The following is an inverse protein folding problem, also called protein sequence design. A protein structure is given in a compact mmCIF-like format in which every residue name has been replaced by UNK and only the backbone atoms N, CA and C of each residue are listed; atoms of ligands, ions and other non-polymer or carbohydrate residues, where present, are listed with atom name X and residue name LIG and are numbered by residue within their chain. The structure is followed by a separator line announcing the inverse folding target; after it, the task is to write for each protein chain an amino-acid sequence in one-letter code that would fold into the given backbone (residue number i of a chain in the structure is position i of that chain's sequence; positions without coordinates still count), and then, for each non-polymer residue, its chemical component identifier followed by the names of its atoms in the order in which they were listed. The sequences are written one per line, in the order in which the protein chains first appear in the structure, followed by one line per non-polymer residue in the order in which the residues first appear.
data_IF_629354557575
#
_entry.id   IF_629354557575
#
_cell.length_a   1.000
_cell.length_b   1.000
_cell.length_c   1.000
_cell.angle_alpha   90.00
_cell.angle_beta   90.00
_cell.angle_gamma   90.00
#
_symmetry.space_group_name_H-M   'P 1'
#
loop_
_entity.id
_entity.type
_entity.pdbx_description
1 polymer ?
#
# COMPACT_ATOMS: atom_id res chain seq x y z
N UNK A 1 -2.24 17.40 11.97
CA UNK A 1 -1.43 17.39 10.81
C UNK A 1 -1.24 16.12 9.58
N UNK A 2 -1.24 14.97 10.47
CA UNK A 2 -1.38 13.65 9.08
C UNK A 2 -2.47 13.36 8.16
N UNK A 3 -3.71 13.89 8.49
CA UNK A 3 -5.08 13.68 8.32
C UNK A 3 -4.98 14.49 6.43
N UNK A 4 -4.30 15.45 6.16
CA UNK A 4 -4.04 15.78 4.58
C UNK A 4 -3.38 14.60 4.14
N UNK A 5 -2.00 14.16 4.70
CA UNK A 5 -1.41 13.27 3.76
C UNK A 5 -2.34 12.04 3.84
N UNK A 6 -3.46 11.30 4.80
CA UNK A 6 -4.18 10.31 4.39
C UNK A 6 -4.81 10.35 3.47
N UNK A 7 -5.85 11.88 3.26
CA UNK A 7 -6.43 11.80 2.44
C UNK A 7 -6.00 11.97 1.18
N UNK A 8 -4.67 13.01 0.71
CA UNK A 8 -4.25 12.42 -0.70
C UNK A 8 -3.92 11.15 -0.61
N UNK A 9 -3.21 10.40 0.12
CA UNK A 9 -2.84 8.64 -0.25
C UNK A 9 -4.14 8.27 -0.52
N UNK A 10 -5.51 8.68 -0.27
CA UNK A 10 -6.77 8.10 -0.77
C UNK A 10 -7.34 8.92 -1.72
N UNK A 11 -6.97 9.76 -1.95
CA UNK A 11 -7.20 10.10 -3.84
C UNK A 11 -6.52 9.57 -4.37
N UNK A 12 -5.19 9.34 -4.26
CA UNK A 12 -4.36 8.64 -4.69
C UNK A 12 -5.14 7.27 -5.53
N UNK A 13 -5.09 6.53 -3.90
CA UNK A 13 -5.53 5.12 -4.64
C UNK A 13 -7.27 4.85 -5.23
N UNK A 14 -7.55 5.87 -4.64
CA UNK A 14 -9.23 6.14 -6.01
C UNK A 14 -8.74 6.16 -7.18
N UNK A 15 -7.76 7.07 -7.48
CA UNK A 15 -7.68 7.38 -9.28
C UNK A 15 -6.54 6.68 -9.82
N UNK A 16 -5.26 6.72 -9.44
CA UNK A 16 -4.45 6.22 -9.59
C UNK A 16 -3.43 4.59 -9.49
N UNK A 17 -4.45 4.15 -8.23
CA UNK A 17 -3.34 2.90 -7.99
C UNK A 17 -4.13 1.64 -8.84
N UNK A 18 -3.29 0.77 -9.21
CA UNK A 18 -3.58 -0.42 -10.29
C UNK A 18 -4.48 -0.95 -9.33
N UNK A 19 -4.33 -1.30 -7.78
CA UNK A 19 -4.59 -2.28 -7.54
C UNK A 19 -6.30 -2.21 -7.28
N UNK A 20 -6.44 -0.85 -6.66
CA UNK A 20 -8.14 -0.56 -6.24
C UNK A 20 -8.87 0.42 -7.04
N UNK A 21 -8.29 1.42 -8.05
CA UNK A 21 -8.56 2.81 -8.45
C UNK A 21 -9.01 2.13 -9.91
N UNK A 22 -9.59 3.53 -10.64
CA UNK A 22 -10.16 3.43 -11.99
C UNK A 22 -9.33 2.47 -12.99
N UNK A 23 -7.54 2.84 -12.66
CA UNK A 23 -6.57 2.47 -13.06
C UNK A 23 -6.63 0.88 -13.54
N UNK A 24 -7.39 0.34 -12.48
CA UNK A 24 -7.36 -1.45 -12.16
C UNK A 24 -8.05 -2.23 -13.25
N UNK A 25 -8.79 -1.63 -14.13
CA UNK A 25 -9.66 -1.95 -15.50
C UNK A 25 -8.31 -1.96 -16.48
N UNK A 26 -7.31 -1.65 -16.60
CA UNK A 26 -6.59 -2.11 -17.30
C UNK A 26 -5.45 -3.38 -16.97
N UNK A 27 -5.36 -3.97 -15.87
CA UNK A 27 -4.88 -4.89 -15.39
C UNK A 27 -6.05 -6.56 -15.32
N UNK A 28 -5.00 -7.31 -15.62
CA UNK A 28 -5.45 -8.51 -15.30
C UNK A 28 -5.54 -9.08 -13.53
N UNK A 29 -7.16 -9.29 -13.62
CA UNK A 29 -7.75 -9.09 -12.03
C UNK A 29 -6.71 -9.97 -11.01
N UNK A 30 -5.95 -11.04 -11.58
CA UNK A 30 -4.78 -11.96 -11.15
C UNK A 30 -3.78 -11.49 -11.02
N UNK A 31 -3.35 -10.79 -11.29
CA UNK A 31 -1.72 -9.97 -11.38
C UNK A 31 -1.85 -9.00 -10.04
N UNK A 32 -1.71 -9.74 -8.79
CA UNK A 32 -1.37 -8.58 -7.76
C UNK A 32 0.02 -8.11 -8.11
N UNK A 33 -0.04 -6.53 -7.61
CA UNK A 33 0.99 -5.92 -7.64
C UNK A 33 1.81 -6.04 -6.09
N UNK A 34 0.88 -6.35 -5.17
CA UNK A 34 1.48 -6.65 -4.17
C UNK A 34 1.25 -8.32 -3.48
N UNK A 35 2.74 -8.78 -3.13
CA UNK A 35 2.93 -9.90 -3.30
C UNK A 35 1.97 -9.86 -1.12
N UNK A 36 2.07 -9.54 -0.59
CA UNK A 36 1.33 -9.16 0.77
C UNK A 36 -0.08 -8.40 0.71
N UNK A 37 -0.51 -9.11 1.82
CA UNK A 37 -2.07 -8.86 1.97
C UNK A 37 -1.72 -8.01 3.50
N UNK A 38 -2.47 -7.12 3.76
CA UNK A 38 -2.84 -6.06 2.90
C UNK A 38 -1.97 -5.39 1.91
N UNK A 39 -2.54 -4.66 1.13
CA UNK A 39 -1.57 -4.06 -0.49
C UNK A 39 -0.58 -2.92 0.53
N UNK A 40 0.51 -2.98 -0.46
CA UNK A 40 0.97 -1.86 0.07
C UNK A 40 1.05 -0.68 0.38
N UNK A 41 0.27 -0.13 -0.39
CA UNK A 41 -0.70 1.38 -0.18
C UNK A 41 -1.34 1.28 0.58
N UNK A 42 -2.41 0.11 1.17
CA UNK A 42 -3.43 -0.34 2.08
C UNK A 42 -2.60 -0.18 3.58
N UNK A 43 -1.79 -1.13 3.34
CA UNK A 43 -0.14 -1.11 4.50
C UNK A 43 0.13 0.28 4.94
N UNK A 44 0.53 1.51 3.84
CA UNK A 44 0.81 2.57 4.09
C UNK A 44 -0.01 3.62 4.38
N UNK A 45 -1.53 3.11 4.28
CA UNK A 45 -2.21 4.11 4.96
C UNK A 45 -2.26 3.58 6.45
N UNK A 46 -2.68 2.86 6.71
CA UNK A 46 -2.77 2.06 8.44
C UNK A 46 -1.42 2.38 9.01
N UNK A 47 -0.27 2.47 8.67
CA UNK A 47 1.01 2.53 8.96
C UNK A 47 1.28 4.34 9.48
N UNK A 48 0.83 5.09 8.84
CA UNK A 48 0.80 6.39 8.29
C UNK A 48 -0.64 6.96 9.99
N UNK A 49 -1.45 5.95 9.32
CA UNK A 49 -2.56 6.17 9.69
C UNK A 49 -2.84 6.23 11.59
N UNK A 50 -1.54 4.68 12.19
CA UNK A 50 -1.23 4.13 13.18
C UNK A 50 0.01 5.43 13.79
N UNK A 51 0.86 4.90 13.11
CA UNK A 51 2.27 5.58 13.83
C UNK A 51 3.06 6.75 13.16
N UNK A 52 2.00 7.91 12.53
CA UNK A 52 2.78 9.06 12.04
C UNK A 52 3.41 8.91 10.41
N UNK A 53 3.89 10.11 10.27
CA UNK A 53 4.01 9.78 8.99
C UNK A 53 5.30 9.83 8.76
N UNK A 54 6.49 10.07 9.45
CA UNK A 54 7.79 9.43 8.98
C UNK A 54 8.24 7.64 9.66
N UNK A 55 7.32 7.18 11.08
CA UNK A 55 7.28 5.93 11.03
C UNK A 55 6.57 4.91 10.30
N UNK A 56 5.34 5.53 9.37
CA UNK A 56 5.00 4.77 8.95
C UNK A 56 5.02 4.63 7.43
N UNK A 57 5.85 5.85 6.94
CA UNK A 57 6.79 5.78 5.10
C UNK A 57 7.52 4.84 5.96
N UNK A 58 8.69 4.60 6.92
CA UNK A 58 9.81 3.78 6.72
C UNK A 58 9.29 2.79 7.41
N UNK A 59 8.14 1.80 7.52
CA UNK A 59 7.65 0.78 7.80
C UNK A 59 7.10 0.18 6.56
N UNK A 60 6.61 1.46 5.57
CA UNK A 60 5.98 0.61 4.30
C UNK A 60 7.32 0.47 3.79
N UNK A 61 8.02 1.58 3.55
CA UNK A 61 9.48 1.13 2.61
C UNK A 61 9.72 0.40 3.03
N UNK A 62 10.15 -0.45 3.94
CA UNK A 62 10.68 -1.59 4.90
C UNK A 62 9.81 -2.88 3.93
N UNK A 63 8.74 -2.83 3.94
CA UNK A 63 8.12 -3.41 3.03
C UNK A 63 8.04 -3.79 1.44
N UNK A 64 7.94 -2.63 0.82
CA UNK A 64 8.07 -2.55 -0.06
C UNK A 64 9.60 -2.99 -0.92
N UNK A 65 10.68 -2.76 -0.21
CA UNK A 65 12.04 -2.98 -0.34
C UNK A 65 12.07 -5.24 -0.12
N UNK A 66 11.02 -5.40 0.33
CA UNK A 66 10.90 -6.85 0.69
C UNK A 66 10.12 -7.64 -0.57
N UNK A 67 9.01 -7.13 -1.38
CA UNK A 67 8.18 -7.35 -2.24
C UNK A 67 8.72 -7.31 -3.30
N UNK A 68 9.63 -8.29 -3.71
CA UNK A 68 10.17 -8.40 -5.15
C UNK A 68 9.73 -10.05 -5.49
N UNK A 69 9.86 -10.34 -6.66
CA UNK A 69 8.60 -11.73 -7.75
C UNK A 69 9.64 -13.01 -6.91
N UNK A 70 10.40 -13.27 -6.47
CA UNK A 70 10.70 -14.38 -5.53
C UNK A 70 10.33 -13.78 -3.95
N UNK A 71 9.78 -13.26 -3.83
CA UNK A 71 9.48 -13.12 -2.28
C UNK A 71 7.81 -14.10 -1.77
N UNK A 72 7.91 -15.52 -1.09
CA UNK A 72 6.94 -15.98 -0.62
C UNK A 72 5.19 -15.36 -0.70
N UNK A 73 5.48 -14.50 -0.74
CA UNK A 73 4.44 -13.50 0.05
C UNK A 73 3.30 -13.74 1.28
N UNK A 74 2.26 -13.30 1.62
CA UNK A 74 1.59 -13.66 2.77
C UNK A 74 0.97 -12.45 3.39
N UNK A 75 -0.03 -12.68 4.26
CA UNK A 75 -0.07 -11.72 5.71
C UNK A 75 0.57 -11.27 6.32
N UNK A 76 0.98 -9.56 6.57
CA UNK A 76 1.36 -8.89 7.30
C UNK A 76 0.72 -7.69 7.45
N UNK A 77 -0.12 -8.17 8.34
CA UNK A 77 -0.79 -6.71 9.29
C UNK A 77 0.38 -5.50 9.75
N UNK A 78 -0.35 -4.08 9.50
CA UNK A 78 0.57 -3.45 10.32
C UNK A 78 0.41 -3.12 11.97
N UNK A 79 1.18 -3.43 12.79
CA UNK A 79 2.20 -4.21 14.00
C UNK A 79 1.16 -2.59 14.75
#
# INVERSE_FOLDING_TARGET
MAKFVLVLIRLYQKYLSLDTGWLSVFKPRWVKICRFEPSCSEYTFQAISKYGLLLGVWLSFRRVCRCHPFSAGGHDPVP
#
